data_IF_038760866250
#
_entry.id   IF_038760866250
#
_cell.length_a   1.000
_cell.length_b   1.000
_cell.length_c   1.000
_cell.angle_alpha   90.00
_cell.angle_beta   90.00
_cell.angle_gamma   90.00
#
_symmetry.space_group_name_H-M   'P 1'
#
loop_
_entity.id
_entity.type
_entity.pdbx_description
1 polymer ?
#
# COMPACT_ATOMS: atom_id res chain seq x y z
N UNK A 1 66.53 21.95 6.95
CA UNK A 1 64.57 21.86 6.74
C UNK A 1 64.34 20.78 7.57
N UNK A 2 63.79 20.96 9.29
CA UNK A 2 63.06 20.28 9.69
C UNK A 2 61.79 19.30 9.42
N UNK A 3 61.38 18.69 8.99
CA UNK A 3 60.09 18.42 8.93
C UNK A 3 59.51 17.84 10.39
N UNK A 4 58.72 18.60 10.66
CA UNK A 4 58.03 18.30 11.81
C UNK A 4 57.37 16.98 11.53
N UNK A 5 58.00 16.08 12.30
CA UNK A 5 57.24 14.51 12.20
C UNK A 5 55.84 14.20 13.59
N UNK A 6 54.84 14.23 12.72
CA UNK A 6 53.61 13.87 12.99
C UNK A 6 53.83 13.23 14.95
N UNK A 7 53.25 14.14 15.60
CA UNK A 7 52.87 13.72 16.82
C UNK A 7 52.07 12.24 17.22
N UNK A 8 52.25 11.19 18.04
CA UNK A 8 51.60 10.38 18.46
C UNK A 8 50.10 10.47 18.60
N UNK A 9 50.22 11.74 19.87
CA UNK A 9 48.62 12.54 19.44
C UNK A 9 48.26 13.21 18.78
N UNK A 10 48.39 13.49 17.60
CA UNK A 10 47.69 14.24 16.67
C UNK A 10 47.37 12.90 15.52
N UNK A 11 48.17 11.79 15.64
CA UNK A 11 47.21 10.35 15.63
C UNK A 11 46.12 9.77 15.47
N UNK A 12 45.95 10.02 17.26
CA UNK A 12 45.36 9.20 18.37
C UNK A 12 43.68 10.40 17.73
N UNK A 13 44.65 11.85 17.70
CA UNK A 13 42.96 12.56 17.90
C UNK A 13 42.49 12.59 16.54
N UNK A 14 43.21 12.29 15.10
CA UNK A 14 42.87 12.03 13.76
C UNK A 14 42.23 10.65 13.52
N UNK A 15 42.47 9.52 14.27
CA UNK A 15 41.61 8.48 14.19
C UNK A 15 40.70 8.83 14.92
N UNK A 16 40.31 9.42 16.23
CA UNK A 16 39.32 9.55 16.75
C UNK A 16 38.34 10.32 15.96
N UNK A 17 38.84 11.28 15.24
CA UNK A 17 37.42 12.16 14.26
C UNK A 17 37.57 11.47 13.28
N UNK A 18 38.19 10.22 12.43
CA UNK A 18 37.74 9.43 11.78
C UNK A 18 37.09 8.41 12.10
N UNK A 19 36.94 8.11 13.17
CA UNK A 19 36.26 6.71 13.70
C UNK A 19 34.46 7.78 13.91
N UNK A 20 34.24 9.02 14.51
CA UNK A 20 33.26 9.65 15.05
C UNK A 20 32.67 10.05 13.21
N UNK A 21 32.81 10.29 12.37
CA UNK A 21 32.77 10.06 11.02
C UNK A 21 32.54 8.98 10.28
N UNK A 22 33.55 7.87 10.66
CA UNK A 22 32.53 6.50 10.11
C UNK A 22 31.40 6.12 10.81
N UNK A 23 30.65 6.26 12.12
CA UNK A 23 29.64 5.90 13.04
C UNK A 23 28.82 6.84 12.28
N UNK A 24 29.18 8.44 12.25
CA UNK A 24 27.85 9.07 11.68
C UNK A 24 27.17 8.87 10.50
N UNK A 25 28.49 8.15 9.31
CA UNK A 25 28.16 8.09 7.91
C UNK A 25 27.35 6.53 7.96
N UNK A 26 27.64 5.50 9.29
CA UNK A 26 26.83 4.28 8.66
C UNK A 26 25.22 4.40 9.92
N UNK A 27 25.15 5.44 10.30
CA UNK A 27 24.43 5.51 11.30
C UNK A 27 23.14 6.23 10.27
N UNK A 28 23.55 7.14 9.31
CA UNK A 28 23.17 7.71 8.41
C UNK A 28 22.33 6.76 7.62
N UNK A 29 23.24 5.75 6.47
CA UNK A 29 22.98 4.75 5.79
C UNK A 29 21.96 3.71 6.21
N UNK A 30 22.05 3.63 7.55
CA UNK A 30 21.29 2.30 8.02
C UNK A 30 19.86 2.99 8.24
N UNK A 31 19.75 4.46 8.44
CA UNK A 31 18.28 5.13 8.90
C UNK A 31 17.60 5.55 7.50
N UNK A 32 18.04 5.51 6.50
CA UNK A 32 17.98 5.60 4.70
C UNK A 32 17.99 4.63 4.26
N UNK A 33 18.06 3.30 4.53
CA UNK A 33 17.48 2.32 3.82
C UNK A 33 15.86 2.01 4.76
N UNK A 34 16.30 1.80 5.61
CA UNK A 34 15.18 1.66 6.64
C UNK A 34 13.77 2.67 6.19
N UNK A 35 14.05 3.78 6.09
CA UNK A 35 13.51 4.96 5.36
C UNK A 35 12.24 4.51 4.14
N UNK A 36 13.89 4.21 3.22
CA UNK A 36 13.43 3.69 1.56
C UNK A 36 12.44 2.62 1.94
N UNK A 37 12.49 1.55 2.81
CA UNK A 37 11.67 0.25 2.98
C UNK A 37 10.14 0.37 3.27
N UNK A 38 10.18 1.47 4.09
CA UNK A 38 9.25 1.95 4.88
C UNK A 38 8.10 2.49 3.60
N UNK A 39 8.68 3.32 2.90
CA UNK A 39 8.20 4.43 1.72
C UNK A 39 7.65 3.18 0.65
N UNK A 40 8.57 2.35 0.26
CA UNK A 40 7.88 1.45 -0.85
C UNK A 40 6.48 1.01 -0.49
N UNK A 41 6.75 0.43 0.99
CA UNK A 41 5.82 -0.33 1.49
C UNK A 41 4.36 0.48 1.60
N UNK A 42 4.32 1.82 1.99
CA UNK A 42 3.51 2.83 1.66
C UNK A 42 3.19 3.10 0.22
N UNK A 43 3.86 2.96 -1.02
CA UNK A 43 3.63 3.21 -2.25
C UNK A 43 2.67 2.09 -3.05
N UNK A 44 3.00 1.16 -2.22
CA UNK A 44 2.47 -0.29 -3.09
C UNK A 44 1.04 -0.29 -2.00
N UNK A 45 0.50 0.34 -0.64
CA UNK A 45 -0.67 0.44 0.16
C UNK A 45 -1.24 1.55 -0.54
N UNK A 46 -1.04 2.47 -0.98
CA UNK A 46 -1.80 3.34 -1.75
C UNK A 46 -2.05 3.00 -2.59
N UNK A 47 -1.15 2.18 -4.05
CA UNK A 47 -1.48 1.74 -5.32
C UNK A 47 -3.34 0.59 -4.90
N UNK A 48 -2.79 -0.15 -3.98
CA UNK A 48 -3.79 -0.92 -3.56
C UNK A 48 -4.65 -0.25 -3.03
N UNK A 49 -4.75 0.64 -2.84
CA UNK A 49 -6.02 1.82 -1.82
C UNK A 49 -6.60 2.27 -3.23
N UNK A 50 -5.92 3.01 -4.43
CA UNK A 50 -6.80 3.59 -5.60
C UNK A 50 -7.33 2.15 -6.29
N UNK A 51 -7.02 1.22 -6.53
CA UNK A 51 -7.06 -0.17 -6.96
C UNK A 51 -8.49 -0.15 -6.49
N UNK A 52 -8.64 -0.05 -5.39
CA UNK A 52 -9.80 -0.36 -4.75
C UNK A 52 -10.91 0.31 -5.37
N UNK A 53 -10.71 1.94 -5.35
CA UNK A 53 -11.39 2.92 -5.56
C UNK A 53 -12.51 2.09 -7.20
N UNK A 54 -11.03 2.40 -8.05
CA UNK A 54 -11.23 2.12 -9.32
C UNK A 54 -12.09 1.00 -9.44
N UNK A 55 -11.93 -0.02 -8.84
CA UNK A 55 -12.78 -1.26 -9.12
C UNK A 55 -14.00 -1.30 -8.83
N UNK A 56 -14.25 -0.66 -7.58
CA UNK A 56 -15.95 0.19 -7.01
C UNK A 56 -16.54 1.18 -8.38
N UNK A 57 -15.51 1.81 -8.99
CA UNK A 57 -16.08 2.58 -9.90
C UNK A 57 -16.13 1.65 -11.41
N UNK A 58 -15.49 0.77 -11.84
CA UNK A 58 -15.49 -0.16 -13.06
C UNK A 58 -17.20 -0.87 -12.49
N UNK A 59 -17.20 -1.37 -11.18
CA UNK A 59 -18.81 -2.07 -10.73
C UNK A 59 -19.75 -1.07 -11.48
N UNK A 60 -19.53 0.37 -11.21
CA UNK A 60 -20.56 1.16 -11.55
C UNK A 60 -20.49 1.63 -12.91
N UNK A 61 -19.35 1.66 -13.35
CA UNK A 61 -19.59 1.97 -15.10
C UNK A 61 -20.44 0.40 -15.63
N UNK A 62 -19.79 -0.49 -15.35
CA UNK A 62 -20.62 -2.19 -15.64
C UNK A 62 -21.83 -2.27 -15.70
N UNK A 63 -22.85 -1.38 -15.03
CA UNK A 63 -24.08 -1.64 -14.56
C UNK A 63 -24.72 -1.35 -15.73
N UNK A 64 -24.44 -0.25 -16.66
CA UNK A 64 -24.82 0.67 -17.58
C UNK A 64 -26.33 1.04 -17.53
N UNK A 65 -26.75 0.71 -16.38
CA UNK A 65 -28.31 1.60 -15.87
C UNK A 65 -28.10 3.02 -15.14
N UNK A 66 -28.09 3.67 -15.53
CA UNK A 66 -27.60 5.28 -15.09
C UNK A 66 -28.98 5.67 -13.87
N UNK A 67 -30.20 5.06 -14.40
CA UNK A 67 -31.38 5.31 -13.68
C UNK A 67 -31.27 4.94 -11.93
N UNK A 68 -30.31 3.81 -12.02
CA UNK A 68 -30.15 3.13 -10.95
C UNK A 68 -28.59 2.50 -10.66
N UNK A 69 -27.77 4.25 -11.12
CA UNK A 69 -26.12 3.79 -11.20
C UNK A 69 -25.62 2.68 -10.28
N UNK A 70 -26.36 3.35 -8.91
CA UNK A 70 -25.50 2.50 -7.80
C UNK A 70 -25.78 1.01 -7.83
N UNK A 71 -26.96 0.17 -8.67
CA UNK A 71 -27.14 -0.89 -8.27
C UNK A 71 -26.58 -2.09 -8.11
N UNK A 72 -25.04 -1.90 -8.71
CA UNK A 72 -23.82 -2.84 -8.42
C UNK A 72 -22.57 -2.05 -7.20
N UNK A 73 -23.20 -1.22 -6.18
CA UNK A 73 -22.57 -0.64 -5.09
C UNK A 73 -23.51 -0.05 -4.21
N UNK A 74 -23.88 -1.36 -3.50
CA UNK A 74 -24.85 -0.89 -2.28
C UNK A 74 -23.63 -0.88 -0.82
N UNK A 75 -24.50 0.06 0.01
CA UNK A 75 -23.76 0.03 1.34
C UNK A 75 -23.36 -1.13 1.97
N UNK A 76 -22.19 -1.04 2.52
CA UNK A 76 -21.61 -2.12 3.02
C UNK A 76 -20.36 -2.18 2.86
N UNK A 77 -19.67 -3.78 3.17
CA UNK A 77 -17.85 -3.94 2.98
C UNK A 77 -17.96 -5.05 2.22
N UNK A 78 -16.46 -4.75 1.34
CA UNK A 78 -16.64 -5.49 0.30
C UNK A 78 -14.67 -5.74 0.18
N UNK A 79 -14.30 -6.11 -0.59
CA UNK A 79 -13.32 -6.53 -1.67
C UNK A 79 -12.87 -6.31 -2.99
N UNK A 80 -12.22 -5.37 -3.33
CA UNK A 80 -12.06 -6.10 -4.50
C UNK A 80 -10.99 -7.47 -5.17
N UNK A 81 -11.58 -8.09 -5.64
CA UNK A 81 -10.98 -8.84 -6.52
C UNK A 81 -10.67 -9.20 -8.16
N UNK A 82 -9.83 -9.27 -8.17
CA UNK A 82 -9.47 -10.23 -10.12
C UNK A 82 -9.59 -11.51 -9.86
N UNK A 83 -10.48 -11.24 -11.02
CA UNK A 83 -10.19 -12.96 -11.46
C UNK A 83 -8.96 -12.96 -12.61
N UNK A 84 -8.30 -13.91 -11.86
CA UNK A 84 -6.88 -13.77 -12.47
C UNK A 84 -6.94 -14.84 -14.19
N UNK A 85 -7.65 -15.57 -14.69
CA UNK A 85 -8.22 -15.99 -16.06
C UNK A 85 -8.63 -15.26 -17.08
N UNK A 86 -9.66 -14.10 -16.73
CA UNK A 86 -10.24 -13.56 -17.54
C UNK A 86 -9.83 -11.68 -17.50
N UNK A 87 -8.57 -11.50 -16.18
CA UNK A 87 -8.45 -9.94 -15.69
C UNK A 87 -9.18 -9.21 -15.38
N UNK A 88 -10.72 -9.33 -15.51
CA UNK A 88 -11.94 -8.83 -14.77
C UNK A 88 -11.81 -8.36 -13.46
N UNK A 89 -11.65 -7.05 -13.11
CA UNK A 89 -12.22 -6.67 -11.93
C UNK A 89 -13.92 -6.64 -11.31
N UNK A 90 -13.90 -7.28 -9.84
CA UNK A 90 -15.13 -6.92 -9.07
C UNK A 90 -15.10 -6.86 -7.66
N UNK A 91 -16.19 -6.31 -7.41
CA UNK A 91 -15.86 -6.02 -5.89
C UNK A 91 -16.96 -7.67 -5.21
N UNK A 92 -16.64 -8.10 -4.62
CA UNK A 92 -17.18 -9.13 -3.47
C UNK A 92 -17.60 -8.72 -2.56
N UNK A 93 -19.09 -8.96 -1.56
CA UNK A 93 -19.17 -8.61 -0.11
C UNK A 93 -18.84 -9.23 1.00
N UNK A 94 -18.21 -8.60 1.87
CA UNK A 94 -17.37 -9.30 2.55
C UNK A 94 -17.38 -8.74 4.19
N UNK A 95 -17.79 -9.15 5.18
CA UNK A 95 -17.87 -8.85 6.15
C UNK A 95 -16.33 -8.61 7.11
N UNK A 96 -15.93 -9.63 7.05
CA UNK A 96 -14.62 -9.72 7.38
C UNK A 96 -13.34 -9.00 6.45
N UNK A 97 -13.26 -7.89 5.57
CA UNK A 97 -12.46 -8.00 4.31
C UNK A 97 -10.91 -7.44 4.94
N UNK A 98 -10.64 -7.45 6.21
CA UNK A 98 -9.25 -7.85 6.94
C UNK A 98 -8.35 -8.74 7.14
N UNK A 99 -9.10 -9.74 7.20
CA UNK A 99 -8.68 -11.05 7.43
C UNK A 99 -8.03 -12.21 6.69
N UNK A 100 -8.72 -12.01 5.35
CA UNK A 100 -7.37 -12.53 4.28
C UNK A 100 -6.33 -11.44 3.68
N UNK A 101 -4.98 -12.05 3.65
CA UNK A 101 -3.93 -11.22 2.81
C UNK A 101 -4.12 -11.63 1.43
N UNK A 102 -3.89 -10.63 0.68
CA UNK A 102 -3.45 -10.28 -0.51
C UNK A 102 -2.06 -11.27 -1.12
N UNK A 103 -2.23 -11.90 -2.05
CA UNK A 103 -1.04 -12.65 -3.41
C UNK A 103 -0.55 -11.92 -4.00
N UNK A 104 0.16 -11.94 -4.21
CA UNK A 104 0.94 -10.73 -5.31
C UNK A 104 1.71 -12.37 -6.52
N UNK A 105 1.50 -12.35 -7.56
CA UNK A 105 2.11 -12.80 -8.51
C UNK A 105 2.98 -12.12 -9.83
N UNK A 106 4.17 -12.85 -9.31
CA UNK A 106 5.41 -12.29 -10.06
C UNK A 106 5.74 -11.74 -11.43
N UNK A 107 4.58 -12.98 -12.18
CA UNK A 107 4.70 -12.76 -13.66
C UNK A 107 3.88 -11.86 -14.10
N UNK A 108 3.02 -12.03 -13.40
CA UNK A 108 1.52 -10.54 -13.82
C UNK A 108 1.61 -9.30 -13.13
N UNK A 109 2.41 -9.51 -12.20
CA UNK A 109 2.51 -8.06 -11.42
C UNK A 109 1.11 -7.81 -10.64
N UNK A 110 0.15 -8.60 -10.38
CA UNK A 110 -1.39 -8.60 -9.90
C UNK A 110 -1.46 -8.79 -8.47
N UNK A 111 -1.83 -8.01 -7.23
CA UNK A 111 -2.66 -8.68 -6.50
C UNK A 111 -3.83 -8.82 -6.48
N UNK A 112 -3.77 -10.31 -5.01
CA UNK A 112 -5.40 -10.67 -5.80
C UNK A 112 -5.29 -11.62 -4.40
N UNK A 113 -6.62 -12.35 -4.41
CA UNK A 113 -7.09 -13.91 -3.27
C UNK A 113 -7.05 -15.01 -3.87
N UNK A 114 -7.81 -15.23 -5.24
CA UNK A 114 -7.87 -16.31 -5.85
C UNK A 114 -7.19 -16.33 -7.01
N UNK A 115 -7.13 -17.96 -7.44
CA UNK A 115 -6.57 -18.73 -6.47
C UNK A 115 -5.38 -19.01 -6.25
N UNK A 116 -4.59 -19.53 -4.57
CA UNK A 116 -4.04 -19.58 -3.98
C UNK A 116 -2.86 -20.57 -4.61
N UNK A 117 -3.08 -20.66 -5.45
CA UNK A 117 -1.36 -21.68 -6.40
C UNK A 117 -0.46 -20.70 -7.49
N UNK A 118 -1.65 -19.83 -7.44
CA UNK A 118 -1.20 -18.55 -8.53
C UNK A 118 0.20 -17.40 -7.74
N UNK A 119 0.21 -17.39 -6.86
CA UNK A 119 0.98 -16.07 -6.08
C UNK A 119 1.35 -16.53 -4.23
N UNK A 120 2.19 -15.92 -4.58
CA UNK A 120 2.95 -15.94 -2.86
C UNK A 120 2.47 -14.43 -1.64
N UNK A 121 1.98 -15.21 -0.89
CA UNK A 121 1.36 -14.65 0.62
C UNK A 121 2.16 -12.62 0.87
N UNK A 122 1.49 -12.29 0.52
CA UNK A 122 1.84 -10.43 1.32
C UNK A 122 1.69 -10.30 2.42
N UNK A 123 2.03 -8.85 2.69
CA UNK A 123 2.00 -8.26 4.27
C UNK A 123 0.56 -7.34 4.17
N UNK A 124 0.16 -7.33 3.11
CA UNK A 124 -1.20 -6.16 2.15
C UNK A 124 -2.43 -7.14 3.05
N UNK A 125 -3.26 -6.63 3.85
CA UNK A 125 -4.71 -6.62 3.29
C UNK A 125 -6.05 -5.76 3.13
N UNK A 126 -7.02 -5.74 2.27
CA UNK A 126 -7.45 -4.76 2.05
C UNK A 126 -9.03 -4.81 2.07
N UNK A 127 -9.53 -3.85 3.14
CA UNK A 127 -11.26 -3.83 2.59
C UNK A 127 -11.57 -2.51 1.88
N UNK A 128 -12.60 -2.57 1.81
CA UNK A 128 -13.92 -1.58 0.84
C UNK A 128 -14.76 -1.60 2.04
N UNK A 129 -15.19 -0.25 1.92
CA UNK A 129 -16.42 0.37 2.70
C UNK A 129 -17.03 1.51 1.95
N UNK A 130 -18.53 1.19 1.64
CA UNK A 130 -19.31 1.99 0.61
C UNK A 130 -20.31 2.72 1.91
N UNK A 131 -20.34 3.63 1.67
CA UNK A 131 -21.60 4.29 2.33
C UNK A 131 -22.40 5.12 1.58
N UNK A 132 -23.68 5.39 1.77
CA UNK A 132 -24.45 6.54 1.16
C UNK A 132 -24.38 7.84 2.13
N UNK A 133 -24.07 9.02 1.14
CA UNK A 133 -23.84 10.65 1.48
C UNK A 133 -25.39 11.09 1.23
N UNK A 134 -25.36 12.63 1.89
CA UNK A 134 -26.43 13.50 2.31
C UNK A 134 -27.22 13.70 0.90
N UNK A 135 -26.65 13.23 -0.12
CA UNK A 135 -27.22 13.61 -1.28
C UNK A 135 -27.25 12.60 -2.17
N UNK A 136 -27.40 11.66 -2.27
CA UNK A 136 -27.35 10.64 -2.79
C UNK A 136 -25.81 9.92 -3.37
N UNK A 137 -24.86 10.89 -2.60
CA UNK A 137 -23.87 10.24 -3.76
C UNK A 137 -23.00 8.60 -2.67
N UNK A 138 -22.40 8.35 -3.11
CA UNK A 138 -21.75 7.24 -2.42
C UNK A 138 -20.27 7.42 -2.74
N UNK A 139 -19.82 7.32 -0.68
CA UNK A 139 -18.60 7.25 -0.63
C UNK A 139 -17.64 6.23 -0.58
N UNK A 140 -16.32 5.56 -0.69
CA UNK A 140 -16.28 4.71 -1.00
C UNK A 140 -14.64 4.67 0.11
N UNK A 141 -14.41 4.16 0.73
CA UNK A 141 -13.23 3.77 1.67
C UNK A 141 -12.58 2.56 1.26
N UNK A 142 -11.47 2.56 0.87
CA UNK A 142 -10.60 2.18 0.31
C UNK A 142 -9.27 1.65 1.40
N UNK A 143 -9.79 1.20 2.25
CA UNK A 143 -8.23 0.70 3.18
C UNK A 143 -7.85 -0.50 3.21
N UNK A 144 -6.01 -0.11 3.12
CA UNK A 144 -5.37 -1.34 3.37
C UNK A 144 -4.56 -1.24 4.51
N UNK A 145 -4.23 -2.52 5.16
CA UNK A 145 -3.57 -2.42 6.32
C UNK A 145 -2.34 -3.84 6.24
N UNK A 146 -1.52 -3.15 6.83
CA UNK A 146 0.12 -4.26 6.96
C UNK A 146 0.39 -4.21 8.25
N UNK A 147 1.30 -4.87 8.30
CA UNK A 147 2.45 -4.97 9.83
C UNK A 147 3.60 -4.84 9.11
N UNK A 148 4.73 -3.74 9.96
CA UNK A 148 5.79 -3.16 9.88
C UNK A 148 6.62 -3.05 10.92
N UNK A 149 7.50 -4.55 10.62
CA UNK A 149 8.83 -4.50 12.09
C UNK A 149 7.75 -4.53 13.63
N UNK A 150 6.67 -5.44 13.77
CA UNK A 150 5.73 -5.38 15.17
C UNK A 150 4.60 -4.31 14.93
N UNK A 151 4.85 -2.89 13.76
CA UNK A 151 3.75 -1.85 14.25
C UNK A 151 2.62 -2.04 13.01
N UNK A 152 1.44 -2.22 13.31
CA UNK A 152 0.26 -1.86 12.66
C UNK A 152 0.16 -0.82 11.95
N UNK A 153 0.27 -0.60 10.25
CA UNK A 153 -0.17 0.23 9.80
C UNK A 153 -1.24 0.14 8.99
N UNK A 154 -2.16 1.55 8.40
CA UNK A 154 -2.59 1.67 7.69
C UNK A 154 -2.93 2.61 6.38
N UNK A 155 -3.39 2.26 5.75
CA UNK A 155 -3.47 4.05 4.64
C UNK A 155 -4.92 3.58 4.07
N UNK A 156 -5.86 4.99 4.10
CA UNK A 156 -7.10 4.80 3.43
C UNK A 156 -7.37 6.02 2.79
N UNK A 157 -7.70 5.32 1.28
CA UNK A 157 -7.88 6.62 0.41
C UNK A 157 -9.50 6.33 0.45
N UNK A 158 -10.23 7.54 0.00
CA UNK A 158 -11.71 7.78 -0.08
C UNK A 158 -11.74 8.41 -1.42
N UNK A 159 -13.05 8.19 -1.90
CA UNK A 159 -13.65 8.26 -3.20
C UNK A 159 -15.03 8.77 -3.07
N UNK A 160 -15.48 9.66 -3.76
CA UNK A 160 -16.88 9.87 -3.95
C UNK A 160 -17.33 9.69 -5.49
N UNK A 161 -18.69 9.02 -5.77
CA UNK A 161 -19.33 8.56 -6.66
C UNK A 161 -20.61 9.22 -6.94
N UNK A 162 -21.04 10.23 -7.78
CA UNK A 162 -22.34 10.54 -8.20
C UNK A 162 -22.71 10.12 -9.06
N UNK A 163 -24.05 10.97 -9.29
CA UNK A 163 -24.75 10.02 -10.84
C UNK A 163 -24.40 11.16 -11.68
N UNK A 164 -23.41 10.94 -12.74
CA UNK A 164 -22.93 11.77 -13.71
C UNK A 164 -22.14 11.19 -14.14
N UNK A 165 -22.36 11.43 -15.65
CA UNK A 165 -21.64 10.16 -17.22
C UNK A 165 -20.21 11.61 -17.45
#
# INVERSE_FOLDING_TARGET
MRQKAFTLLEVIVSLGIIVVGLVGSLTLVSFTISGSATSSLKLIAAGLAQEGIETVRNSRDSSGNWGSWYSGISDGSYRAEINTSNFKWTIVGDSTPFEEKLRFNSATGLYFYSPPSQGSLTLFSRGLTVISGPDGEKQIFSEVRWQERGRNRSLKAVGYLYNWK
#
